data_IF_707837545737
#
_entry.id   IF_707837545737
#
_cell.length_a   1.000
_cell.length_b   1.000
_cell.length_c   1.000
_cell.angle_alpha   90.00
_cell.angle_beta   90.00
_cell.angle_gamma   90.00
#
_symmetry.space_group_name_H-M   'P 1'
#
loop_
_entity.id
_entity.type
_entity.pdbx_description
1 polymer ?
#
# COMPACT_ATOMS: atom_id res chain seq x y z
N UNK A 1 4.17 -29.17 2.97
CA UNK A 1 3.14 -27.57 2.96
C UNK A 1 3.76 -26.97 2.83
N UNK A 2 3.51 -26.04 1.12
CA UNK A 2 3.86 -25.00 0.27
C UNK A 2 3.19 -24.05 -0.23
N UNK A 3 1.54 -23.79 0.73
CA UNK A 3 0.63 -23.34 0.09
C UNK A 3 1.01 -21.66 -0.59
N UNK A 4 1.82 -21.86 -1.56
CA UNK A 4 2.01 -20.46 -2.71
C UNK A 4 0.47 -19.87 -2.32
N UNK A 5 -0.14 -19.27 -2.16
CA UNK A 5 -1.44 -18.65 -2.52
C UNK A 5 -1.10 -17.37 -3.26
N UNK A 6 -1.15 -17.94 -4.22
CA UNK A 6 -0.86 -16.27 -5.53
C UNK A 6 -2.39 -15.85 -5.98
N UNK A 7 -2.74 -14.88 -5.12
CA UNK A 7 -4.08 -14.49 -5.52
C UNK A 7 -4.03 -13.35 -6.17
N UNK A 8 -4.03 -13.61 -7.26
CA UNK A 8 -3.98 -12.47 -8.34
C UNK A 8 -5.39 -11.70 -8.16
N UNK A 9 -5.80 -11.02 -7.31
CA UNK A 9 -7.15 -10.39 -7.09
C UNK A 9 -6.80 -8.78 -7.26
N UNK A 10 -6.77 -8.12 -8.15
CA UNK A 10 -7.07 -6.62 -8.21
C UNK A 10 -7.40 -6.04 -6.89
N UNK A 11 -6.82 -5.46 -6.36
CA UNK A 11 -7.83 -5.58 -4.72
C UNK A 11 -7.98 -3.62 -5.31
N UNK A 12 -9.07 -3.69 -5.77
CA UNK A 12 -9.57 -2.40 -5.41
C UNK A 12 -9.37 -2.13 -3.99
N UNK A 13 -8.93 -1.27 -3.18
CA UNK A 13 -8.90 -0.91 -1.54
C UNK A 13 -10.39 -0.24 -1.88
N UNK A 14 -11.19 -0.95 -1.68
CA UNK A 14 -12.49 -0.67 -0.59
C UNK A 14 -13.08 -0.90 0.92
N UNK A 15 -12.58 1.26 0.12
CA UNK A 15 -12.53 2.37 1.61
C UNK A 15 -12.21 1.61 2.94
N UNK A 16 -11.35 0.61 3.33
CA UNK A 16 -10.74 0.48 4.63
C UNK A 16 -9.07 0.69 4.46
N UNK A 17 -8.79 0.32 5.41
CA UNK A 17 -7.41 0.29 6.13
C UNK A 17 -6.60 -1.00 5.14
N UNK A 18 -5.96 -1.24 3.97
CA UNK A 18 -5.37 -2.04 3.22
C UNK A 18 -4.19 -2.54 3.63
N UNK A 19 -3.58 -3.48 3.98
CA UNK A 19 -2.09 -3.92 4.26
C UNK A 19 -1.66 -3.27 3.23
N UNK A 20 -0.40 -2.67 3.27
CA UNK A 20 0.33 -2.74 1.43
C UNK A 20 0.99 -3.60 1.03
N UNK A 21 0.53 -3.59 -0.56
CA UNK A 21 1.06 -4.27 -1.30
C UNK A 21 1.78 -3.54 -2.60
N UNK A 22 2.61 -3.90 -2.83
CA UNK A 22 3.45 -4.52 -4.29
C UNK A 22 3.06 -4.74 -5.14
N UNK A 23 1.96 -5.68 -5.86
CA UNK A 23 0.92 -6.02 -6.46
C UNK A 23 0.61 -5.27 -7.82
N UNK A 24 1.04 -3.89 -7.88
CA UNK A 24 0.65 -3.05 -8.93
C UNK A 24 -0.76 -2.25 -8.77
N UNK A 25 -0.65 -1.65 -6.96
CA UNK A 25 -1.79 -1.46 -6.38
C UNK A 25 -2.18 0.24 -7.25
N UNK A 26 -3.36 0.77 -7.59
CA UNK A 26 -3.16 1.80 -7.73
C UNK A 26 -3.56 2.51 -6.57
N UNK A 27 -2.93 3.53 -5.87
CA UNK A 27 -2.98 4.49 -4.52
C UNK A 27 -3.65 5.59 -5.10
N UNK A 28 -4.55 6.36 -5.03
CA UNK A 28 -4.85 7.74 -4.59
C UNK A 28 -4.28 8.53 -3.31
N UNK A 29 -4.21 10.00 -3.63
CA UNK A 29 -4.72 10.77 -2.63
C UNK A 29 -5.77 10.30 -1.62
N UNK A 30 -5.13 10.63 -0.34
CA UNK A 30 -6.15 9.86 0.83
C UNK A 30 -6.69 8.47 1.24
N UNK A 31 -6.26 7.71 0.24
CA UNK A 31 -5.71 6.36 0.59
C UNK A 31 -4.92 5.43 1.77
N UNK A 32 -5.37 4.69 2.90
CA UNK A 32 -4.80 4.93 3.74
C UNK A 32 -4.45 3.15 3.64
N UNK A 33 -3.03 3.06 3.87
CA UNK A 33 -2.76 1.77 4.06
C UNK A 33 -2.07 1.30 5.25
N UNK A 34 -1.75 0.19 5.56
CA UNK A 34 -0.99 -0.55 7.09
C UNK A 34 -0.11 -1.08 6.79
N UNK A 35 1.14 -0.58 6.72
CA UNK A 35 2.29 -1.56 6.43
C UNK A 35 3.28 -1.56 7.95
N UNK A 36 3.94 -2.93 8.41
CA UNK A 36 4.66 -3.17 9.74
C UNK A 36 3.92 -2.56 10.89
N UNK A 37 2.54 -2.96 11.18
CA UNK A 37 1.95 -2.24 12.45
C UNK A 37 1.48 -0.90 12.03
N UNK A 38 2.23 -0.02 11.44
CA UNK A 38 2.12 1.66 10.77
C UNK A 38 0.97 1.73 10.01
N UNK A 39 -0.01 3.16 10.12
CA UNK A 39 -1.07 3.10 9.10
C UNK A 39 0.04 3.93 8.56
N UNK A 40 -0.27 4.85 7.23
CA UNK A 40 0.02 5.15 5.63
C UNK A 40 -1.15 5.84 5.30
N UNK A 41 -0.62 7.59 4.56
CA UNK A 41 -1.99 8.05 4.23
C UNK A 41 -1.28 8.60 2.78
N UNK A 42 -1.78 7.76 1.68
CA UNK A 42 -1.34 8.35 0.27
C UNK A 42 -1.43 9.63 0.29
N UNK A 43 -0.79 10.50 0.10
CA UNK A 43 -0.52 11.66 -0.17
C UNK A 43 -0.20 12.10 -1.93
N UNK A 44 0.51 10.99 -2.46
CA UNK A 44 0.22 11.65 -4.23
C UNK A 44 -0.19 10.19 -4.81
N UNK A 45 -1.02 10.92 -6.21
CA UNK A 45 -1.56 9.23 -6.98
C UNK A 45 -0.21 8.48 -7.75
N UNK A 46 -0.15 7.34 -6.86
CA UNK A 46 1.14 6.53 -7.64
C UNK A 46 0.54 5.53 -7.88
N UNK A 47 1.27 4.04 -8.43
CA UNK A 47 0.94 2.84 -8.53
C UNK A 47 1.95 2.56 -7.58
N UNK A 48 1.39 1.37 -6.79
CA UNK A 48 2.38 0.22 -6.25
C UNK A 48 3.01 -0.57 -6.52
N UNK A 49 4.68 -0.83 -6.53
CA UNK A 49 5.65 -1.45 -7.26
C UNK A 49 6.81 -1.73 -6.07
N UNK A 50 7.61 -2.52 -6.58
CA UNK A 50 8.63 -2.66 -5.21
C UNK A 50 9.68 -1.75 -5.67
N UNK A 51 9.87 -1.23 -4.00
CA UNK A 51 10.66 0.14 -3.77
C UNK A 51 9.69 1.51 -3.60
N UNK A 52 8.51 1.06 -3.63
CA UNK A 52 7.35 2.19 -3.30
C UNK A 52 6.75 2.09 -1.95
N UNK A 53 6.94 1.03 -1.07
CA UNK A 53 6.72 0.63 0.00
C UNK A 53 6.82 1.52 1.26
N UNK A 54 5.90 1.91 1.92
CA UNK A 54 5.44 2.88 3.07
C UNK A 54 7.01 2.67 3.56
N UNK A 55 7.67 4.21 4.18
CA UNK A 55 8.50 3.94 5.12
C UNK A 55 9.52 5.35 5.19
N UNK A 56 10.36 5.76 5.23
CA UNK A 56 11.17 6.76 5.59
C UNK A 56 11.38 7.34 4.20
N UNK A 57 12.15 6.52 3.73
CA UNK A 57 12.24 6.95 1.95
C UNK A 57 11.18 7.45 1.15
N UNK A 58 9.99 7.09 0.97
CA UNK A 58 9.03 7.02 0.41
C UNK A 58 8.03 7.70 0.98
N UNK A 59 8.61 8.76 2.02
CA UNK A 59 7.58 10.34 2.45
C UNK A 59 7.02 11.08 0.96
N UNK A 60 7.37 11.08 0.09
CA UNK A 60 7.01 11.95 -1.09
C UNK A 60 5.89 11.68 -1.92
N UNK A 61 5.46 9.76 -1.29
CA UNK A 61 4.14 9.36 -1.71
C UNK A 61 3.70 8.94 -0.62
N UNK A 62 4.03 8.47 0.88
CA UNK A 62 3.45 7.82 1.77
C UNK A 62 3.58 8.46 3.01
N UNK A 63 2.75 9.05 3.63
CA UNK A 63 2.57 9.99 5.27
C UNK A 63 2.16 9.03 6.27
N UNK A 64 3.40 8.90 7.33
CA UNK A 64 2.78 8.01 8.34
C UNK A 64 1.59 9.04 9.20
N UNK A 65 0.65 8.27 9.44
CA UNK A 65 -0.25 8.44 10.75
C UNK A 65 -0.68 7.85 11.67
N UNK A 66 -0.65 8.06 12.49
CA UNK A 66 -0.43 7.39 13.88
C UNK A 66 -1.95 6.53 13.88
#
# INVERSE_FOLDING_TARGET
TTTTTTTTTTPRPSGGLTTWSSSNVLYKVGHTVSYDGVKYLCVHDHTSFVGAEPGPLTWAWWKRID
#
